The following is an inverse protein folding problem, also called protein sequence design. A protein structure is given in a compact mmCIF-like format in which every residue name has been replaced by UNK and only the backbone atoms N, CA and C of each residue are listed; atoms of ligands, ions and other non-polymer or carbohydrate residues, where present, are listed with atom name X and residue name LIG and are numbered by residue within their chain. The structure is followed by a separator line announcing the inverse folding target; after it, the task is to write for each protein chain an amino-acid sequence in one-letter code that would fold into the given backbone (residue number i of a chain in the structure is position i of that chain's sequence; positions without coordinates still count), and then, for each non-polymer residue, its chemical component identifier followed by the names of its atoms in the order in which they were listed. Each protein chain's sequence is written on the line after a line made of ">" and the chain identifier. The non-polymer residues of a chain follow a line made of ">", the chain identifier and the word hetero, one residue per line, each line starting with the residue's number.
data_IF_040115149758
#
_entry.id   IF_040115149758
#
_cell.length_a   1.000
_cell.length_b   1.000
_cell.length_c   1.000
_cell.angle_alpha   90.00
_cell.angle_beta   90.00
_cell.angle_gamma   90.00
#
_symmetry.space_group_name_H-M   'P 1'
#
loop_
_entity.id
_entity.type
_entity.pdbx_description
1 polymer ?
#
# COMPACT_ATOMS: atom_id res chain seq x y z
N UNK A 1 -8.57 1.09 -12.07
CA UNK A 1 -9.19 -0.08 -11.23
C UNK A 1 -10.70 0.67 -10.93
N UNK A 2 -11.70 -0.70 -11.10
CA UNK A 2 -12.93 -0.32 -10.74
C UNK A 2 -13.28 -0.45 -9.19
N UNK A 3 -14.26 0.73 -8.86
CA UNK A 3 -14.35 1.20 -7.66
C UNK A 3 -14.91 -0.35 -6.64
N UNK A 4 -15.43 -1.23 -7.20
CA UNK A 4 -15.70 -2.35 -6.46
C UNK A 4 -14.79 -3.30 -6.19
N UNK A 5 -13.85 -3.30 -7.25
CA UNK A 5 -12.31 -3.95 -6.71
C UNK A 5 -11.32 -3.52 -5.66
N UNK A 6 -11.59 -1.95 -5.78
CA UNK A 6 -10.61 -1.64 -5.07
C UNK A 6 -11.19 -1.30 -3.30
N UNK A 7 -12.79 -1.07 -3.35
CA UNK A 7 -13.18 -1.83 -1.85
C UNK A 7 -12.87 -3.13 -1.33
N UNK A 8 -13.00 -4.32 -2.55
CA UNK A 8 -12.98 -5.62 -2.05
C UNK A 8 -11.49 -6.02 -1.75
N UNK A 9 -10.40 -5.12 -2.18
CA UNK A 9 -9.10 -5.17 -1.81
C UNK A 9 -9.00 -4.45 -0.43
N UNK A 10 -9.27 -3.16 -0.21
CA UNK A 10 -9.63 -2.66 1.35
C UNK A 10 -10.14 -3.60 2.10
N UNK A 11 -11.06 -4.49 1.70
CA UNK A 11 -12.24 -5.08 2.82
C UNK A 11 -11.40 -6.84 3.46
N UNK A 12 -10.45 -7.21 2.29
CA UNK A 12 -9.85 -8.46 2.09
C UNK A 12 -8.62 -8.89 2.47
N UNK A 13 -7.46 -7.17 2.27
CA UNK A 13 -6.16 -7.79 2.44
C UNK A 13 -5.48 -6.25 2.97
N UNK A 14 -6.17 -4.92 3.20
CA UNK A 14 -5.49 -3.53 3.24
C UNK A 14 -5.80 -3.65 5.19
N UNK A 15 -6.89 -4.08 5.57
CA UNK A 15 -7.30 -3.58 6.72
C UNK A 15 -6.70 -5.01 7.59
N UNK A 16 -6.79 -6.37 7.49
CA UNK A 16 -6.41 -7.51 7.72
C UNK A 16 -4.91 -7.66 7.94
N UNK A 17 -4.15 -7.40 6.98
CA UNK A 17 -2.89 -7.13 6.82
C UNK A 17 -2.32 -6.20 7.79
N UNK A 18 -3.09 -4.77 7.65
CA UNK A 18 -2.61 -3.68 8.85
C UNK A 18 -2.57 -4.13 10.53
N UNK A 19 -3.86 -4.84 10.80
CA UNK A 19 -4.26 -5.09 11.82
C UNK A 19 -2.70 -6.36 12.55
N UNK A 20 -2.44 -7.32 11.36
CA UNK A 20 -1.29 -8.32 11.66
C UNK A 20 0.09 -7.61 12.09
N UNK A 21 0.38 -6.88 11.30
CA UNK A 21 1.61 -5.67 11.17
C UNK A 21 1.52 -4.61 12.33
N UNK A 22 0.40 -3.80 12.86
CA UNK A 22 0.36 -2.80 13.77
C UNK A 22 -0.33 -3.45 14.73
N UNK A 23 -0.17 -3.50 16.27
CA UNK A 23 -1.54 -4.51 16.99
C UNK A 23 -2.29 -3.47 17.41
N UNK A 24 -2.54 -2.33 17.38
CA UNK A 24 -3.41 -1.43 18.33
C UNK A 24 -3.99 -0.32 17.35
N UNK A 25 -2.89 0.43 16.37
CA UNK A 25 -2.99 1.58 15.82
C UNK A 25 -2.86 1.90 13.99
N UNK A 26 -3.44 1.19 13.69
CA UNK A 26 -3.24 1.49 12.02
C UNK A 26 -3.49 2.68 11.19
N UNK A 27 -2.69 3.68 11.22
CA UNK A 27 -2.72 4.49 10.39
C UNK A 27 -2.42 4.66 8.88
N UNK A 28 -3.85 4.44 7.86
CA UNK A 28 -4.15 4.64 6.65
C UNK A 28 -3.98 5.69 5.72
N UNK A 29 -2.98 5.79 5.23
CA UNK A 29 -2.88 6.76 3.85
C UNK A 29 -4.04 6.94 3.27
N UNK A 30 -4.46 8.34 3.58
CA UNK A 30 -5.91 8.73 2.98
C UNK A 30 -5.97 8.94 1.13
N UNK A 31 -4.66 9.57 0.79
CA UNK A 31 -4.82 9.68 -0.48
C UNK A 31 -4.80 9.49 -1.59
N UNK A 32 -4.66 7.62 -1.45
CA UNK A 32 -4.81 6.89 -2.66
C UNK A 32 -6.41 6.47 -2.63
N UNK A 33 -7.10 7.03 -2.09
CA UNK A 33 -8.90 6.71 -2.08
C UNK A 33 -9.38 7.70 -2.26
N UNK A 34 -9.10 8.72 -2.72
CA UNK A 34 -10.14 9.84 -3.02
C UNK A 34 -11.19 9.65 -4.14
N UNK A 35 -11.13 8.39 -5.18
CA UNK A 35 -11.93 8.80 -6.06
C UNK A 35 -13.29 7.61 -5.88
N UNK A 36 -13.68 7.31 -4.57
CA UNK A 36 -15.26 6.59 -5.00
C UNK A 36 -16.01 6.65 -3.37
N UNK A 37 -17.12 7.47 -3.46
CA UNK A 37 -17.89 7.99 -2.31
C UNK A 37 -17.96 6.27 -1.44
N UNK A 38 -18.17 5.02 -2.49
CA UNK A 38 -18.09 3.67 -1.43
C UNK A 38 -16.51 3.67 -0.78
N UNK A 39 -15.83 3.60 -1.45
CA UNK A 39 -14.22 3.48 -0.47
C UNK A 39 -14.30 4.61 1.07
N UNK A 40 -14.89 5.66 0.80
CA UNK A 40 -14.81 6.72 1.60
C UNK A 40 -15.83 6.53 2.91
N UNK A 41 -16.81 5.98 2.16
CA UNK A 41 -17.72 5.42 3.47
C UNK A 41 -17.48 4.13 4.46
N UNK A 42 -16.66 3.28 3.54
CA UNK A 42 -16.08 2.23 4.28
C UNK A 42 -15.00 2.80 5.14
N UNK A 43 -14.23 3.23 5.12
CA UNK A 43 -13.31 3.58 5.50
C UNK A 43 -13.60 4.70 6.59
N UNK A 44 -14.31 5.54 6.66
CA UNK A 44 -15.05 6.64 7.44
C UNK A 44 -15.72 5.82 8.51
N UNK A 45 -16.74 4.86 8.18
CA UNK A 45 -17.31 3.70 8.73
C UNK A 45 -15.82 2.68 10.08
N UNK A 46 -14.61 2.43 9.44
CA UNK A 46 -13.74 1.80 10.11
C UNK A 46 -12.90 2.85 11.24
N UNK A 47 -13.03 3.42 10.85
CA UNK A 47 -12.17 4.89 11.60
C UNK A 47 -13.90 5.33 12.92
N UNK A 48 -14.76 5.04 12.35
CA UNK A 48 -16.03 5.49 13.53
C UNK A 48 -15.98 3.86 14.21
N UNK A 49 -15.67 2.68 13.91
CA UNK A 49 -15.50 1.48 14.33
C UNK A 49 -14.15 1.30 15.94
N UNK A 50 -13.12 2.46 15.29
CA UNK A 50 -11.86 2.29 15.96
C UNK A 50 -11.15 1.25 15.47
N UNK A 51 -11.26 0.34 14.15
CA UNK A 51 -10.68 -0.42 13.40
C UNK A 51 -9.28 0.58 12.77
N UNK A 52 -9.08 1.41 12.41
CA UNK A 52 -8.04 2.46 11.69
C UNK A 52 -8.22 4.08 12.34
N UNK A 53 -7.15 4.92 12.13
CA UNK A 53 -7.30 5.95 12.00
C UNK A 53 -6.61 6.49 10.65
N UNK A 54 -7.46 7.49 10.16
CA UNK A 54 -6.96 8.08 8.61
C UNK A 54 -6.35 9.20 8.91
N UNK A 55 -4.55 9.12 8.30
CA UNK A 55 -3.66 10.00 8.00
C UNK A 55 -4.22 10.75 7.18
N UNK A 56 -3.92 12.06 7.16
CA UNK A 56 -4.07 12.88 6.24
C UNK A 56 -2.51 12.97 5.69
N UNK A 57 -2.36 12.80 4.51
CA UNK A 57 -1.22 13.04 3.87
C UNK A 57 -0.73 14.17 3.51
N UNK A 58 0.18 15.04 3.72
CA UNK A 58 0.50 16.00 2.88
C UNK A 58 0.36 15.89 1.46
N UNK A 59 -0.08 17.26 -0.04
CA UNK A 59 -0.17 16.77 -0.76
C UNK A 59 1.08 17.01 -1.16
N UNK A 60 1.73 16.23 -2.62
CA UNK A 60 2.79 15.90 -3.01
C UNK A 60 3.43 17.29 -3.39
N UNK A 61 4.50 18.05 -2.77
CA UNK A 61 4.87 19.32 -2.72
C UNK A 61 5.23 19.73 -4.82
N UNK A 62 5.11 20.75 -4.99
CA UNK A 62 4.99 21.17 -6.55
C UNK A 62 6.53 21.18 -6.89
N UNK A 63 7.60 21.41 -5.75
CA UNK A 63 8.07 21.42 -5.95
C UNK A 63 9.70 20.39 -6.57
N UNK A 64 9.70 19.98 -7.36
CA UNK A 64 10.99 18.96 -7.92
C UNK A 64 11.82 18.32 -6.91
N UNK A 65 12.23 19.32 -5.84
CA UNK A 65 13.23 18.94 -5.20
C UNK A 65 12.89 18.33 -3.75
N UNK A 66 11.35 18.08 -3.54
CA UNK A 66 10.66 17.52 -2.48
C UNK A 66 11.01 16.17 -2.30
N UNK A 67 11.69 15.84 -1.19
CA UNK A 67 11.80 14.46 -1.30
C UNK A 67 10.55 13.69 -1.12
N UNK A 68 10.26 12.34 -1.80
CA UNK A 68 9.27 12.01 -2.18
C UNK A 68 9.07 10.63 -0.73
N UNK A 69 8.00 11.20 -0.03
CA UNK A 69 7.94 11.14 1.56
C UNK A 69 6.93 9.43 1.32
N UNK A 70 7.11 8.89 0.36
CA UNK A 70 5.93 7.83 0.49
C UNK A 70 6.75 6.42 0.73
N UNK A 71 6.85 5.95 1.91
CA UNK A 71 7.81 4.12 1.97
C UNK A 71 7.63 3.62 0.80
N UNK A 72 6.54 3.49 0.51
CA UNK A 72 5.56 2.46 -0.50
C UNK A 72 6.50 2.57 -1.66
N UNK A 73 7.40 3.94 -1.90
CA UNK A 73 7.63 3.97 -3.05
C UNK A 73 9.16 3.12 -2.79
N UNK A 74 9.44 3.69 -1.85
CA UNK A 74 11.07 2.33 -1.64
C UNK A 74 11.06 1.04 -2.19
N UNK A 75 9.54 0.44 -1.17
CA UNK A 75 9.47 -1.06 -1.83
C UNK A 75 9.57 -1.15 -2.63
N UNK A 76 8.77 -0.39 -3.82
CA UNK A 76 8.56 -0.62 -5.53
C UNK A 76 9.67 -0.45 -6.23
N UNK A 77 10.54 0.56 -5.86
CA UNK A 77 11.59 0.90 -6.16
C UNK A 77 12.77 -0.17 -6.31
N UNK A 78 13.15 -1.20 -5.23
CA UNK A 78 13.59 -2.78 -4.46
C UNK A 78 12.60 -3.63 -5.53
N UNK A 79 11.48 -3.47 -5.41
CA UNK A 79 11.11 -4.48 -5.73
C UNK A 79 11.85 -4.19 -7.84
N UNK A 80 11.30 -3.70 -7.94
CA UNK A 80 11.93 -3.12 -9.79
C UNK A 80 13.11 -3.64 -9.87
N UNK A 81 13.93 -3.15 -8.85
CA UNK A 81 15.39 -3.23 -8.90
C UNK A 81 16.19 -5.27 -8.97
N UNK A 82 15.04 -5.50 -7.80
CA UNK A 82 15.40 -7.00 -7.95
C UNK A 82 14.67 -7.73 -8.92
N UNK A 83 13.62 -7.21 -9.87
CA UNK A 83 12.95 -7.96 -10.61
C UNK A 83 13.78 -7.87 -11.83
N UNK A 84 13.96 -6.96 -12.20
CA UNK A 84 14.91 -6.55 -13.07
C UNK A 84 15.88 -7.24 -13.46
N UNK A 85 16.89 -7.57 -12.31
CA UNK A 85 18.14 -8.50 -11.98
C UNK A 85 18.47 -9.81 -12.42
N UNK A 86 16.74 -10.14 -12.68
CA UNK A 86 16.33 -11.68 -12.60
C UNK A 86 15.99 -11.73 -14.30
N UNK A 87 16.07 -11.15 -14.78
CA UNK A 87 15.84 -10.70 -16.44
C UNK A 87 14.32 -11.71 -16.83
N UNK A 88 13.20 -11.09 -16.14
CA UNK A 88 11.86 -11.97 -16.39
C UNK A 88 11.37 -11.59 -17.86
N UNK A 89 11.38 -12.98 -18.61
CA UNK A 89 10.86 -13.38 -20.10
C UNK A 89 9.34 -13.20 -20.26
N UNK A 90 8.24 -13.40 -19.11
CA UNK A 90 6.98 -13.05 -19.46
C UNK A 90 5.99 -12.60 -18.06
N UNK A 91 5.36 -12.14 -18.30
CA UNK A 91 4.17 -11.76 -17.20
C UNK A 91 4.29 -12.39 -16.05
N UNK A 92 3.63 -13.72 -16.34
CA UNK A 92 3.49 -14.43 -15.56
C UNK A 92 5.02 -14.89 -14.67
N UNK A 93 6.24 -14.59 -15.28
CA UNK A 93 7.65 -15.06 -14.52
C UNK A 93 7.58 -13.84 -14.01
N UNK A 94 7.11 -12.01 -14.17
CA UNK A 94 7.23 -10.77 -13.53
C UNK A 94 6.21 -11.14 -12.57
N UNK A 95 5.35 -11.97 -12.14
CA UNK A 95 4.14 -12.32 -11.28
C UNK A 95 4.97 -13.00 -10.06
N UNK A 96 5.25 -14.09 -10.66
CA UNK A 96 5.88 -14.95 -9.43
C UNK A 96 7.43 -14.70 -8.66
N UNK A 97 8.39 -13.65 -9.61
CA UNK A 97 9.24 -12.71 -8.96
C UNK A 97 8.85 -11.81 -8.30
N UNK A 98 7.57 -11.04 -8.10
CA UNK A 98 7.55 -9.77 -7.73
C UNK A 98 6.95 -10.76 -6.06
N UNK A 99 6.17 -11.87 -6.28
CA UNK A 99 5.66 -12.39 -5.11
C UNK A 99 6.55 -12.91 -4.01
N UNK A 100 7.87 -13.89 -4.79
CA UNK A 100 8.64 -13.82 -4.26
C UNK A 100 10.04 -12.96 -3.52
N UNK A 101 10.47 -11.92 -4.41
CA UNK A 101 10.79 -10.55 -4.19
C UNK A 101 10.17 -9.72 -3.06
N UNK A 102 8.93 -9.48 -2.83
CA UNK A 102 8.21 -9.15 -1.83
C UNK A 102 8.23 -10.01 -0.76
N UNK A 103 8.04 -11.28 -0.65
CA UNK A 103 8.39 -12.17 0.65
C UNK A 103 9.67 -11.81 1.20
N UNK A 104 10.63 -11.54 0.65
CA UNK A 104 12.42 -11.57 0.66
C UNK A 104 13.01 -10.10 1.63
N UNK A 105 11.61 -9.39 1.61
CA UNK A 105 11.93 -7.73 2.13
C UNK A 105 12.61 -7.77 3.49
N UNK A 106 13.72 -7.93 4.03
CA UNK A 106 13.69 -8.02 5.95
C UNK A 106 12.76 -6.85 6.21
N UNK A 107 12.61 -7.87 7.32
CA UNK A 107 11.73 -6.83 8.52
C UNK A 107 12.80 -6.28 9.22
N UNK A 108 13.35 -5.11 9.63
CA UNK A 108 13.77 -4.37 10.64
C UNK A 108 13.63 -5.17 11.68
N UNK A 109 14.08 -6.27 12.48
CA UNK A 109 14.25 -6.57 13.60
C UNK A 109 14.66 -5.67 14.85
N UNK A 110 13.99 -4.28 15.31
CA UNK A 110 14.20 -3.43 16.33
C UNK A 110 13.84 -4.05 17.71
#
# INVERSE_FOLDING_TARGET
>A
MDKLIHHSILQRYTIPSGLRLVDYHLFFNRTMTQHSRLCKGYLTKKESDGVLHQMTWPPQSPDPQSPDLNPIKMVWDELDRRVKEKQPTSAQHIWELLQDCCKSIPGEAG
#
